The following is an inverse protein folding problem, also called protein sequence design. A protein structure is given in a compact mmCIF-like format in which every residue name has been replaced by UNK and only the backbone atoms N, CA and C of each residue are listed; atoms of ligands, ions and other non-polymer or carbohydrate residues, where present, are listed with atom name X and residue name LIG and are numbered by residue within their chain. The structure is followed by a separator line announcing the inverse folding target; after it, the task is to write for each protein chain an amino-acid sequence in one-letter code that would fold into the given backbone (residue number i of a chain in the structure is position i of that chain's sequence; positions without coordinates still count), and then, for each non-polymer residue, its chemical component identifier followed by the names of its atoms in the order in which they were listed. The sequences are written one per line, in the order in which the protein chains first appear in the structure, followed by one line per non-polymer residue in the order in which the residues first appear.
data_IF_988191481053
#
_entry.id   IF_988191481053
#
_cell.length_a   1.000
_cell.length_b   1.000
_cell.length_c   1.000
_cell.angle_alpha   90.00
_cell.angle_beta   90.00
_cell.angle_gamma   90.00
#
_symmetry.space_group_name_H-M   'P 1'
#
loop_
_entity.id
_entity.type
_entity.pdbx_description
1 polymer ?
#
# COMPACT_ATOMS: atom_id res chain seq x y z
N UNK A 1 21.65 11.32 -25.18
CA UNK A 1 19.95 11.32 -25.22
C UNK A 1 19.40 12.50 -25.31
N UNK A 2 18.95 12.80 -25.78
CA UNK A 2 17.64 14.15 -25.33
C UNK A 2 16.60 13.75 -24.82
N UNK A 3 16.04 14.66 -24.00
CA UNK A 3 15.20 14.32 -22.91
C UNK A 3 13.83 13.85 -23.64
N UNK A 4 13.42 14.44 -24.58
CA UNK A 4 12.49 14.25 -25.96
C UNK A 4 12.47 12.69 -26.52
N UNK A 5 13.96 12.64 -26.71
CA UNK A 5 14.16 11.03 -27.40
C UNK A 5 13.57 10.28 -26.26
N UNK A 6 13.62 10.47 -24.90
CA UNK A 6 13.45 9.15 -23.24
C UNK A 6 12.23 9.19 -23.34
N UNK A 7 11.51 10.71 -23.40
CA UNK A 7 9.35 10.71 -23.44
C UNK A 7 8.98 9.51 -24.51
N UNK A 8 9.91 9.77 -26.00
CA UNK A 8 9.28 8.90 -27.28
C UNK A 8 9.60 7.69 -27.09
N UNK A 9 10.49 7.03 -26.43
CA UNK A 9 11.04 5.98 -25.81
C UNK A 9 10.23 5.04 -24.73
N UNK A 10 10.04 5.72 -23.60
CA UNK A 10 8.66 5.68 -22.82
C UNK A 10 7.35 5.77 -23.57
N UNK A 11 7.07 6.65 -24.56
CA UNK A 11 5.20 6.57 -24.45
C UNK A 11 5.31 5.25 -25.90
N UNK A 12 6.19 4.79 -26.21
CA UNK A 12 6.31 4.09 -27.17
C UNK A 12 6.09 2.61 -26.87
N UNK A 13 7.10 2.55 -25.48
CA UNK A 13 6.52 1.32 -24.24
C UNK A 13 5.42 1.24 -24.21
N UNK A 14 4.49 2.16 -24.04
CA UNK A 14 3.10 2.36 -23.29
C UNK A 14 2.44 1.99 -24.35
N UNK A 15 2.35 2.92 -25.52
CA UNK A 15 1.44 2.45 -26.57
C UNK A 15 1.71 0.82 -27.29
N UNK A 16 2.87 0.24 -27.08
CA UNK A 16 2.81 -1.22 -27.44
C UNK A 16 2.93 -2.37 -26.03
N UNK A 17 2.19 -2.01 -24.86
CA UNK A 17 2.08 -2.48 -23.67
C UNK A 17 3.75 -3.08 -23.20
N UNK A 18 4.08 -2.53 -23.16
CA UNK A 18 5.58 -3.26 -22.88
C UNK A 18 5.77 -2.61 -21.36
N UNK A 19 6.06 -3.68 -20.60
CA UNK A 19 6.47 -3.75 -19.16
C UNK A 19 7.51 -2.39 -19.14
N UNK A 20 7.03 -1.39 -18.43
CA UNK A 20 8.08 -0.25 -17.78
C UNK A 20 8.76 -0.58 -16.52
N UNK A 21 10.01 -1.24 -16.28
CA UNK A 21 10.73 -1.46 -15.37
C UNK A 21 11.06 -0.24 -14.29
N UNK A 22 11.52 -0.65 -12.90
CA UNK A 22 11.91 0.38 -11.83
C UNK A 22 13.06 1.11 -12.15
N UNK A 23 13.94 0.45 -13.09
CA UNK A 23 15.38 1.19 -13.73
C UNK A 23 15.51 1.45 -15.01
N UNK A 24 14.13 1.02 -15.74
CA UNK A 24 14.18 2.16 -16.98
C UNK A 24 13.70 3.89 -16.68
N UNK A 25 13.86 4.31 -17.75
CA UNK A 25 13.61 5.75 -17.56
C UNK A 25 12.20 6.25 -17.82
N UNK A 26 11.77 6.99 -16.89
CA UNK A 26 10.54 7.33 -16.95
C UNK A 26 10.26 8.98 -16.33
N UNK A 27 9.11 9.44 -17.07
CA UNK A 27 8.92 10.64 -16.28
C UNK A 27 8.71 10.84 -15.07
N UNK A 28 9.40 12.27 -14.71
CA UNK A 28 9.13 12.41 -13.26
C UNK A 28 7.52 12.42 -12.75
N UNK A 29 6.63 12.86 -13.32
CA UNK A 29 5.54 12.93 -12.91
C UNK A 29 5.32 11.64 -12.81
N UNK A 30 5.48 10.75 -13.70
CA UNK A 30 4.60 8.85 -13.58
C UNK A 30 5.31 8.10 -12.40
N UNK A 31 6.27 8.84 -12.23
CA UNK A 31 7.31 8.17 -11.06
C UNK A 31 6.75 8.34 -9.82
N UNK A 32 6.41 10.20 -9.76
CA UNK A 32 6.02 10.55 -8.18
C UNK A 32 4.44 9.97 -7.99
N UNK A 33 3.80 10.01 -9.21
CA UNK A 33 2.37 9.36 -9.27
C UNK A 33 2.16 7.52 -8.61
N UNK A 34 3.34 6.92 -9.38
CA UNK A 34 3.28 5.69 -8.50
C UNK A 34 3.69 5.31 -7.52
N UNK A 35 4.91 6.11 -6.98
CA UNK A 35 5.23 6.56 -5.40
C UNK A 35 4.32 6.49 -4.67
N UNK A 36 3.51 7.45 -4.53
CA UNK A 36 2.09 8.07 -3.78
C UNK A 36 0.91 7.02 -3.86
N UNK A 37 0.94 6.32 -5.16
CA UNK A 37 -0.34 5.73 -4.85
C UNK A 37 0.04 3.78 -4.38
N UNK A 38 1.16 3.49 -4.74
CA UNK A 38 1.90 2.66 -3.94
C UNK A 38 1.90 2.78 -2.52
N UNK A 39 2.46 3.72 -2.18
CA UNK A 39 2.92 4.11 -0.85
C UNK A 39 1.10 4.22 0.27
N UNK A 40 0.26 4.93 -0.50
CA UNK A 40 -0.77 4.89 0.11
C UNK A 40 -1.45 3.91 0.42
N UNK A 41 -1.22 2.76 -0.64
CA UNK A 41 -1.61 1.31 -0.28
C UNK A 41 -0.93 0.98 0.30
N UNK A 42 0.08 0.56 0.82
CA UNK A 42 0.65 0.03 1.61
C UNK A 42 0.37 0.52 2.94
N UNK A 43 0.50 1.82 3.01
CA UNK A 43 -0.38 2.53 4.33
C UNK A 43 -1.66 2.55 4.48
N UNK A 44 -2.06 1.92 3.66
CA UNK A 44 -3.49 0.97 3.99
C UNK A 44 -3.64 0.00 4.55
N UNK A 45 -2.75 -1.10 4.32
CA UNK A 45 -2.70 -2.39 4.13
C UNK A 45 -2.26 -2.44 6.07
N UNK A 46 -1.43 -1.79 5.78
CA UNK A 46 -0.47 -1.60 7.18
C UNK A 46 -1.48 -1.27 8.44
N UNK A 47 -2.37 0.24 8.39
CA UNK A 47 -2.99 0.47 9.44
C UNK A 47 -4.87 -0.13 9.48
N UNK A 48 -4.90 -0.89 8.21
CA UNK A 48 -5.74 -1.44 8.17
C UNK A 48 -5.79 -3.11 8.81
N UNK A 49 -4.72 -3.47 9.47
CA UNK A 49 -4.31 -4.37 10.06
C UNK A 49 -4.96 -4.21 11.63
N UNK A 50 -4.97 -3.03 12.04
CA UNK A 50 -5.57 -2.48 13.46
C UNK A 50 -6.96 -2.59 13.85
N UNK A 51 -8.30 -2.58 13.13
CA UNK A 51 -9.48 -2.17 13.51
C UNK A 51 -9.49 -4.10 13.33
N UNK A 52 -8.95 -4.66 12.23
CA UNK A 52 -9.09 -6.85 12.39
C UNK A 52 -8.24 -7.08 13.48
N UNK A 53 -7.36 -6.51 13.90
CA UNK A 53 -6.40 -7.15 14.95
C UNK A 53 -7.22 -6.79 16.25
N UNK A 54 -8.06 -5.74 16.52
CA UNK A 54 -8.46 -4.92 17.68
C UNK A 54 -9.69 -6.17 17.98
N UNK A 55 -10.16 -6.98 16.96
CA UNK A 55 -11.12 -7.96 17.36
C UNK A 55 -11.15 -9.05 17.36
N UNK A 56 -9.81 -9.84 17.21
CA UNK A 56 -8.98 -10.86 17.32
C UNK A 56 -9.36 -11.42 18.46
N UNK A 57 -9.89 -11.13 19.66
CA UNK A 57 -9.74 -11.69 21.10
C UNK A 57 -11.26 -11.58 21.30
N UNK A 58 -11.99 -11.23 20.45
CA UNK A 58 -13.70 -10.28 20.51
C UNK A 58 -14.10 -12.02 19.36
N UNK A 59 -13.53 -12.21 18.83
CA UNK A 59 -14.00 -13.39 17.74
C UNK A 59 -15.03 -13.95 18.24
N UNK A 60 -15.82 -14.27 17.73
CA UNK A 60 -17.61 -15.51 18.37
C UNK A 60 -17.04 -17.07 18.27
N UNK A 61 -15.70 -17.22 17.70
CA UNK A 61 -15.25 -18.40 17.74
C UNK A 61 -13.94 -18.78 17.36
N UNK A 62 -13.36 -20.13 18.15
CA UNK A 62 -11.81 -20.36 17.80
C UNK A 62 -11.68 -20.24 16.75
N UNK A 63 -12.24 -20.91 15.14
CA UNK A 63 -12.22 -20.88 14.19
C UNK A 63 -11.88 -19.46 13.64
N UNK A 64 -12.96 -18.35 14.16
CA UNK A 64 -12.87 -17.30 13.85
C UNK A 64 -11.73 -16.17 14.12
N UNK A 65 -11.42 -16.59 15.58
CA UNK A 65 -10.13 -15.96 15.54
C UNK A 65 -8.94 -16.67 15.15
N UNK A 66 -8.58 -17.51 14.39
CA UNK A 66 -7.66 -17.79 14.10
C UNK A 66 -7.57 -17.65 12.37
N UNK A 67 -8.63 -17.71 11.68
CA UNK A 67 -8.71 -16.79 10.26
C UNK A 67 -8.64 -15.65 10.58
N UNK A 68 -8.71 -14.51 11.59
CA UNK A 68 -8.34 -13.10 11.56
C UNK A 68 -7.15 -12.99 11.74
N UNK A 69 -6.68 -13.91 12.16
CA UNK A 69 -5.00 -13.83 12.48
C UNK A 69 -4.34 -14.11 11.65
N UNK A 70 -4.77 -15.23 10.64
CA UNK A 70 -4.22 -15.24 9.46
C UNK A 70 -4.47 -13.98 8.22
N UNK A 71 -5.76 -13.53 8.41
CA UNK A 71 -5.68 -12.51 7.63
C UNK A 71 -5.11 -10.77 7.82
N UNK A 72 -4.68 -10.84 9.18
CA UNK A 72 -4.06 -9.81 9.75
C UNK A 72 -2.66 -9.38 9.18
N UNK A 73 -2.14 -11.64 9.39
CA UNK A 73 -1.09 -11.39 8.97
C UNK A 73 -0.52 -11.21 7.06
N UNK A 74 -1.63 -11.31 6.76
CA UNK A 74 -1.23 -11.84 5.13
C UNK A 74 -1.44 -10.00 4.87
N UNK A 75 -2.35 -9.25 5.62
CA UNK A 75 -2.06 -7.42 5.39
C UNK A 75 -0.95 -6.68 5.47
N UNK A 76 -0.46 -7.76 6.99
CA UNK A 76 1.24 -7.17 7.22
C UNK A 76 1.77 -7.58 5.84
N UNK A 77 2.12 -8.50 5.49
CA UNK A 77 2.51 -9.19 4.02
C UNK A 77 2.62 -8.10 3.11
N UNK A 78 1.20 -7.84 2.66
CA UNK A 78 0.65 -7.12 1.64
C UNK A 78 1.46 -5.48 1.47
N UNK A 79 1.35 -5.11 3.10
CA UNK A 79 2.31 -3.78 3.10
C UNK A 79 3.62 -3.53 3.00
N UNK A 80 4.53 -4.85 3.28
CA UNK A 80 5.62 -5.05 3.11
C UNK A 80 6.30 -5.45 1.71
N UNK A 81 5.19 -5.90 1.37
CA UNK A 81 5.70 -6.02 -0.49
C UNK A 81 5.49 -4.56 -0.65
N UNK A 82 4.28 -3.82 -0.79
CA UNK A 82 4.02 -2.63 -1.64
C UNK A 82 5.22 -1.78 -0.99
N UNK A 83 5.36 -1.95 0.19
CA UNK A 83 6.97 -0.55 0.52
C UNK A 83 8.26 -1.28 0.05
N UNK A 84 8.23 -2.48 -0.63
CA UNK A 84 9.53 -2.78 -1.16
C UNK A 84 9.20 -2.31 -2.84
N UNK A 85 7.80 -2.48 -3.36
CA UNK A 85 7.69 -1.79 -4.67
C UNK A 85 8.19 -0.36 -4.68
N UNK A 86 7.87 0.61 -3.57
CA UNK A 86 8.21 1.81 -3.39
C UNK A 86 10.05 1.82 -3.46
N UNK A 87 10.41 1.32 -2.93
CA UNK A 87 11.52 1.52 -2.58
C UNK A 87 12.47 1.46 -4.00
N UNK A 88 11.77 0.25 -4.74
CA UNK A 88 12.83 0.14 -5.95
C UNK A 88 12.36 1.34 -6.90
N UNK A 89 11.19 2.60 -6.86
CA UNK A 89 11.45 3.86 -6.93
C UNK A 89 11.53 4.81 -6.37
N UNK A 90 13.01 4.32 -5.89
CA UNK A 90 13.58 5.67 -4.86
C UNK A 90 13.34 6.08 -4.05
N UNK A 91 11.82 5.77 -2.90
CA UNK A 91 11.76 6.31 -1.97
C UNK A 91 12.03 5.41 -0.72
N UNK A 92 12.76 5.99 -0.02
CA UNK A 92 13.02 4.61 1.17
C UNK A 92 11.56 4.45 2.11
N UNK A 93 11.90 3.37 2.58
CA UNK A 93 10.84 2.76 3.31
C UNK A 93 11.09 3.55 4.99
N UNK A 94 11.59 3.93 5.14
CA UNK A 94 12.32 4.35 6.65
C UNK A 94 11.27 5.73 6.24
N UNK A 95 11.51 6.74 5.08
CA UNK A 95 10.91 7.89 5.21
C UNK A 95 8.80 7.67 5.25
N UNK A 96 8.69 6.37 4.60
CA UNK A 96 7.34 6.22 4.55
C UNK A 96 6.82 5.60 5.46
N UNK A 97 7.26 5.34 6.76
CA UNK A 97 7.16 4.65 7.69
C UNK A 97 6.82 6.11 8.65
N UNK A 98 7.66 6.78 8.47
CA UNK A 98 7.85 7.90 9.27
C UNK A 98 6.79 8.81 9.11
N UNK A 99 6.70 8.93 7.70
CA UNK A 99 5.40 9.87 6.98
C UNK A 99 3.94 9.36 8.10
N UNK A 100 3.96 8.12 8.14
CA UNK A 100 2.87 7.68 8.44
C UNK A 100 2.45 7.93 10.03
N UNK A 101 3.80 7.59 10.50
CA UNK A 101 3.46 7.98 12.27
C UNK A 101 3.63 9.26 12.73
N UNK A 102 4.03 10.42 11.76
CA UNK A 102 4.36 11.55 11.83
C UNK A 102 2.57 12.28 11.29
N UNK A 103 1.94 11.60 10.46
CA UNK A 103 0.48 12.20 10.63
C UNK A 103 0.46 12.83 8.75
N UNK A 104 1.83 12.76 8.67
CA UNK A 104 1.70 13.28 7.09
C UNK A 104 1.77 12.61 5.86
N UNK A 105 1.07 11.02 5.77
CA UNK A 105 0.95 9.85 4.93
C UNK A 105 -0.35 9.70 4.93
N UNK A 106 -1.24 9.24 4.08
CA UNK A 106 -2.52 9.19 3.73
C UNK A 106 -2.91 7.91 3.46
N UNK A 107 -3.96 7.56 4.61
CA UNK A 107 -4.26 6.49 4.06
C UNK A 107 -5.70 6.16 4.09
N UNK A 108 -6.31 4.85 3.75
CA UNK A 108 -8.30 5.46 3.43
C UNK A 108 -8.46 5.26 4.61
N UNK A 109 -9.41 6.61 4.77
CA UNK A 109 -9.90 7.59 6.15
C UNK A 109 -10.45 6.37 6.63
N UNK A 110 -11.61 5.60 6.11
CA UNK A 110 -12.38 4.78 6.59
C UNK A 110 -12.32 3.61 7.72
N UNK A 111 -10.28 3.64 8.17
CA UNK A 111 -9.69 2.75 9.15
C UNK A 111 -9.56 3.78 10.64
N UNK A 112 -10.13 5.43 10.26
CA UNK A 112 -10.23 5.57 11.71
C UNK A 112 -11.56 6.03 12.47
N UNK A 113 -12.43 5.20 11.51
CA UNK A 113 -13.70 5.01 12.47
C UNK A 113 -13.56 3.82 13.02
N UNK A 114 -14.11 3.87 14.15
CA UNK A 114 -14.66 2.63 15.11
C UNK A 114 -15.33 1.50 14.81
N UNK A 115 -14.66 0.46 14.87
CA UNK A 115 -15.69 -0.49 14.72
C UNK A 115 -16.39 -1.37 16.02
N UNK A 116 -17.52 -1.16 16.46
CA UNK A 116 -18.60 -0.96 17.63
C UNK A 116 -19.07 -2.78 17.17
N UNK A 117 -18.98 -3.16 16.37
CA UNK A 117 -19.06 -5.09 16.18
C UNK A 117 -18.64 -5.90 15.86
N UNK A 118 -18.68 -7.22 15.69
CA UNK A 118 -18.40 -8.10 14.44
C UNK A 118 -18.92 -7.31 13.19
N UNK A 119 -19.72 -7.01 12.91
CA UNK A 119 -19.98 -6.68 11.60
C UNK A 119 -19.46 -5.53 10.96
N UNK A 120 -19.05 -4.81 11.50
CA UNK A 120 -18.72 -3.38 11.61
C UNK A 120 -17.11 -3.81 11.09
N UNK A 121 -16.71 -4.25 12.02
CA UNK A 121 -15.45 -4.88 11.29
C UNK A 121 -15.27 -5.44 10.29
N UNK A 122 -16.28 -6.59 10.02
CA UNK A 122 -16.32 -7.57 8.85
C UNK A 122 -16.36 -6.11 7.40
N UNK A 123 -17.71 -5.33 7.69
CA UNK A 123 -17.66 -4.48 6.81
C UNK A 123 -16.19 -3.96 6.34
N UNK A 124 -15.31 -3.09 6.65
CA UNK A 124 -14.36 -2.00 7.11
C UNK A 124 -13.03 -2.94 6.43
N UNK A 125 -13.22 -3.97 7.09
CA UNK A 125 -12.01 -5.25 6.45
C UNK A 125 -11.87 -5.82 4.84
#
# INVERSE_FOLDING_TARGET
MQVQDLEKIFQDKIDQEIKIEPKDWMPDAYRKTNVRQISQHAHSEVVGMLPEGNWISRAPSLKRKAILIAKVQDEGGHGLYLYSAAETLGTSREQMIDDLLSGKAKYSSIFNYPTLTWADMGAVG
#
